data_IF_984096984777
#
_entry.id   IF_984096984777
#
_cell.length_a   1.000
_cell.length_b   1.000
_cell.length_c   1.000
_cell.angle_alpha   90.00
_cell.angle_beta   90.00
_cell.angle_gamma   90.00
#
_symmetry.space_group_name_H-M   'P 1'
#
loop_
_entity.id
_entity.type
_entity.pdbx_description
1 polymer ?
#
# COMPACT_ATOMS: atom_id res chain seq x y z
N UNK A 1 46.30 8.17 11.46
CA UNK A 1 45.04 7.42 11.56
C UNK A 1 44.16 8.88 11.61
N UNK A 2 43.41 9.02 10.69
CA UNK A 2 42.43 10.35 11.13
C UNK A 2 41.05 10.01 11.26
N UNK A 3 40.58 9.90 12.56
CA UNK A 3 39.38 9.78 12.84
C UNK A 3 38.30 10.92 12.54
N UNK A 4 38.06 10.16 11.22
CA UNK A 4 36.44 10.20 10.24
C UNK A 4 35.52 9.90 10.97
N UNK A 5 34.68 10.43 12.47
CA UNK A 5 33.38 9.84 12.69
C UNK A 5 32.36 9.87 11.47
N UNK A 6 31.99 8.70 11.25
CA UNK A 6 30.76 8.45 10.63
C UNK A 6 29.83 9.51 11.00
N UNK A 7 29.17 10.08 10.30
CA UNK A 7 27.82 11.20 10.50
C UNK A 7 26.91 10.17 10.16
N UNK A 8 25.97 9.60 10.68
CA UNK A 8 25.32 8.34 10.67
C UNK A 8 24.12 9.42 9.88
N UNK A 9 23.13 9.48 9.04
CA UNK A 9 22.15 9.83 7.74
C UNK A 9 21.37 10.00 8.44
N UNK A 10 21.20 11.20 8.89
CA UNK A 10 19.60 11.50 9.73
C UNK A 10 18.56 10.32 9.28
N UNK A 11 17.86 9.56 10.41
CA UNK A 11 16.30 9.46 10.04
C UNK A 11 16.02 10.08 9.05
N UNK A 12 14.85 9.11 8.29
CA UNK A 12 13.74 10.41 7.29
C UNK A 12 12.69 11.32 8.12
N UNK A 13 12.65 10.82 9.42
CA UNK A 13 12.04 10.95 10.64
C UNK A 13 12.73 12.49 10.98
N UNK A 14 13.81 12.83 10.91
CA UNK A 14 14.38 14.37 10.96
C UNK A 14 14.28 15.05 10.32
N UNK A 15 13.67 15.14 8.38
CA UNK A 15 13.28 15.71 7.94
C UNK A 15 11.81 16.16 8.17
N UNK A 16 11.14 15.16 8.37
CA UNK A 16 9.63 15.26 8.58
C UNK A 16 9.49 16.18 9.43
N UNK A 17 10.23 16.00 10.72
CA UNK A 17 9.69 17.00 11.93
C UNK A 17 10.52 18.67 11.64
N UNK A 18 11.80 18.43 10.84
CA UNK A 18 12.12 19.55 10.45
C UNK A 18 10.92 20.36 9.58
N UNK A 19 10.29 19.59 9.03
CA UNK A 19 9.50 20.86 7.91
C UNK A 19 8.28 20.79 8.69
N UNK A 20 7.39 20.20 9.29
CA UNK A 20 6.77 20.24 10.37
C UNK A 20 7.55 21.52 11.24
N UNK A 21 8.53 21.34 12.13
CA UNK A 21 8.98 22.52 12.93
C UNK A 21 8.80 23.98 11.87
N UNK A 22 9.34 24.00 10.67
CA UNK A 22 9.49 24.82 9.72
C UNK A 22 8.14 25.43 9.42
N UNK A 23 7.34 24.21 9.11
CA UNK A 23 6.05 25.21 8.71
C UNK A 23 5.06 25.36 9.86
N UNK A 24 5.50 25.27 11.26
CA UNK A 24 5.43 25.88 12.62
C UNK A 24 6.14 26.94 13.25
N UNK A 25 7.35 27.01 12.59
CA UNK A 25 8.20 28.60 12.34
C UNK A 25 7.29 29.34 11.57
N UNK A 26 6.94 29.18 10.49
CA UNK A 26 5.94 29.69 9.14
C UNK A 26 4.81 30.94 9.78
N UNK A 27 4.19 29.82 10.32
CA UNK A 27 2.82 29.50 11.09
C UNK A 27 3.13 30.86 12.14
N UNK A 28 3.77 30.59 13.22
CA UNK A 28 4.21 31.45 13.58
C UNK A 28 5.11 32.34 13.19
N UNK A 29 4.65 33.62 13.27
CA UNK A 29 5.53 34.85 13.02
C UNK A 29 6.22 35.14 14.33
N UNK A 30 7.10 35.26 14.00
CA UNK A 30 8.76 35.17 15.10
C UNK A 30 9.47 36.74 14.49
N UNK A 31 9.81 37.13 15.26
CA UNK A 31 11.09 38.70 14.73
C UNK A 31 11.89 39.02 16.46
N UNK A 32 12.98 39.59 15.95
CA UNK A 32 13.55 40.87 16.91
C UNK A 32 13.41 42.39 17.22
N UNK A 33 13.48 42.75 17.77
CA UNK A 33 13.75 44.34 18.12
C UNK A 33 14.91 44.45 18.04
N UNK A 34 15.18 45.22 16.95
CA UNK A 34 17.32 45.72 17.07
C UNK A 34 16.79 47.70 17.03
N UNK A 35 17.98 47.77 18.23
CA UNK A 35 18.23 49.50 18.32
C UNK A 35 18.61 50.02 17.08
N UNK A 36 17.65 50.90 16.69
CA UNK A 36 18.33 52.29 15.89
C UNK A 36 19.53 52.80 16.21
N UNK A 37 20.54 53.40 15.42
CA UNK A 37 21.69 54.08 16.01
C UNK A 37 21.38 55.77 16.63
N UNK A 38 20.63 55.74 16.95
CA UNK A 38 20.60 56.55 17.73
C UNK A 38 20.40 57.11 18.86
N UNK A 39 20.11 55.37 19.63
CA UNK A 39 19.94 55.68 21.16
C UNK A 39 21.15 54.95 21.88
N UNK A 40 20.90 55.53 22.76
CA UNK A 40 22.50 54.98 23.34
C UNK A 40 22.79 53.40 23.73
N UNK A 41 24.36 53.30 23.09
CA UNK A 41 24.59 51.51 23.65
C UNK A 41 24.28 50.94 24.92
N UNK A 42 23.61 50.03 24.91
CA UNK A 42 23.30 49.24 26.27
C UNK A 42 21.97 49.25 26.65
N UNK A 43 20.89 50.31 26.53
CA UNK A 43 19.40 50.42 26.86
C UNK A 43 18.66 48.61 26.00
N UNK A 44 18.53 47.57 27.03
CA UNK A 44 17.63 46.97 26.76
C UNK A 44 16.18 47.35 26.46
N UNK A 45 15.15 46.89 25.53
CA UNK A 45 13.97 47.37 25.41
C UNK A 45 13.16 46.89 27.05
N UNK A 46 12.89 47.94 27.52
CA UNK A 46 12.56 48.15 28.84
C UNK A 46 11.14 48.08 28.75
N UNK A 47 10.03 47.82 28.80
CA UNK A 47 8.37 48.29 29.32
C UNK A 47 8.31 47.15 30.73
N UNK A 48 8.84 48.20 32.30
CA UNK A 48 8.42 47.80 33.13
C UNK A 48 9.26 46.13 33.56
N UNK A 49 10.14 46.78 34.66
CA UNK A 49 10.80 45.22 35.44
C UNK A 49 9.47 44.67 36.29
N UNK A 50 8.72 43.67 35.92
CA UNK A 50 8.28 42.87 37.65
C UNK A 50 9.27 42.55 38.70
N UNK A 51 9.26 42.34 39.93
CA UNK A 51 9.89 42.23 41.14
C UNK A 51 11.18 40.91 41.15
N UNK A 52 11.38 40.66 40.09
CA UNK A 52 12.08 39.29 40.21
C UNK A 52 13.21 40.04 38.69
N UNK A 53 13.19 40.52 37.86
CA UNK A 53 14.36 41.17 37.15
C UNK A 53 14.59 40.46 36.00
N UNK A 54 13.84 39.83 35.34
CA UNK A 54 14.09 39.11 34.35
C UNK A 54 13.77 39.74 32.75
N UNK A 55 14.53 40.41 32.13
CA UNK A 55 14.14 40.97 31.02
C UNK A 55 14.99 40.29 29.71
N UNK A 56 13.41 39.27 29.29
CA UNK A 56 13.26 38.69 28.12
C UNK A 56 11.94 38.94 27.58
N UNK A 57 11.20 40.04 27.00
CA UNK A 57 9.66 39.73 26.77
C UNK A 57 10.11 38.61 25.10
N UNK A 58 10.21 37.87 25.54
CA UNK A 58 10.08 36.60 24.39
C UNK A 58 8.50 36.98 23.55
N UNK A 59 8.26 37.43 22.26
CA UNK A 59 7.28 37.53 21.89
C UNK A 59 6.35 36.16 21.46
N UNK A 60 5.09 36.26 21.95
CA UNK A 60 4.11 35.39 21.73
C UNK A 60 3.80 35.09 20.34
N UNK A 61 4.22 34.26 19.81
CA UNK A 61 3.59 34.16 18.54
C UNK A 61 2.14 34.24 18.12
N UNK A 62 1.83 35.64 17.06
CA UNK A 62 0.68 36.43 16.53
C UNK A 62 0.40 37.76 17.78
N UNK A 63 1.41 37.87 18.24
CA UNK A 63 1.01 39.26 19.43
C UNK A 63 2.14 40.06 19.51
N UNK A 64 2.27 41.15 18.44
CA UNK A 64 3.47 42.01 18.66
C UNK A 64 2.87 43.14 19.74
N UNK A 65 3.66 43.57 20.84
CA UNK A 65 3.99 44.31 21.92
C UNK A 65 4.11 45.62 21.28
N UNK A 66 3.43 46.82 21.57
CA UNK A 66 3.97 48.24 21.12
C UNK A 66 5.20 48.37 21.25
N UNK A 67 5.84 49.08 20.51
CA UNK A 67 7.69 48.84 19.85
C UNK A 67 7.72 50.50 20.53
N UNK A 68 9.01 50.56 21.35
CA UNK A 68 9.41 51.88 22.33
C UNK A 68 9.78 52.71 21.19
N UNK A 69 10.12 54.18 21.11
CA UNK A 69 11.03 54.77 20.23
C UNK A 69 11.97 54.65 20.34
N UNK A 70 12.93 54.27 19.25
CA UNK A 70 14.16 54.13 18.74
C UNK A 70 14.21 52.56 18.60
N UNK A 71 13.44 51.58 18.73
CA UNK A 71 13.61 50.50 18.14
C UNK A 71 13.22 49.80 16.56
N UNK A 72 13.49 48.95 15.89
CA UNK A 72 12.92 48.32 14.72
C UNK A 72 13.18 46.93 14.89
N UNK A 73 11.79 46.45 14.17
CA UNK A 73 11.34 44.92 14.03
C UNK A 73 11.70 44.53 12.71
N UNK A 74 12.60 43.99 13.05
CA UNK A 74 13.51 43.10 12.05
C UNK A 74 12.25 40.91 11.95
N UNK A 75 11.58 40.79 10.89
CA UNK A 75 11.08 39.21 10.81
C UNK A 75 11.60 38.37 10.79
N UNK A 76 11.51 37.31 11.59
CA UNK A 76 12.22 36.22 11.43
C UNK A 76 11.71 34.73 10.60
N UNK A 77 11.54 35.38 8.89
CA UNK A 77 11.02 34.44 8.41
C UNK A 77 11.49 32.90 8.09
N UNK A 78 10.53 31.79 8.19
CA UNK A 78 10.84 30.69 8.14
C UNK A 78 10.94 30.53 6.42
N UNK A 79 11.50 30.45 5.66
CA UNK A 79 11.81 30.12 4.38
C UNK A 79 11.14 28.59 3.77
N UNK A 80 10.68 28.07 4.58
CA UNK A 80 10.90 26.98 4.28
C UNK A 80 9.78 26.02 2.85
N UNK A 81 10.03 25.84 2.05
CA UNK A 81 9.01 25.89 0.63
C UNK A 81 8.25 24.64 1.29
N UNK A 82 7.12 25.05 1.01
CA UNK A 82 5.96 24.04 1.54
C UNK A 82 6.07 22.72 0.45
N UNK A 83 5.86 23.66 -1.01
CA UNK A 83 6.31 22.81 -2.11
C UNK A 83 6.57 21.83 -2.21
N UNK A 84 7.55 21.68 -1.59
CA UNK A 84 8.66 20.55 -1.67
C UNK A 84 8.75 19.38 -0.26
N UNK A 85 7.75 19.98 0.76
CA UNK A 85 7.52 18.48 1.31
C UNK A 85 6.92 17.38 1.19
N UNK A 86 5.81 17.77 0.32
CA UNK A 86 4.95 16.48 -0.15
C UNK A 86 5.74 15.50 -0.92
N UNK A 87 6.60 15.59 -2.22
CA UNK A 87 7.68 14.90 -3.15
C UNK A 87 8.63 14.42 -2.28
N UNK A 88 9.03 14.99 -0.58
CA UNK A 88 9.87 14.15 -0.05
C UNK A 88 9.73 13.28 0.92
N UNK A 89 8.58 13.44 1.06
CA UNK A 89 7.33 12.21 1.78
C UNK A 89 7.05 11.37 0.89
N UNK A 90 6.65 11.33 -0.29
CA UNK A 90 6.42 10.69 -1.18
C UNK A 90 7.43 9.72 -2.01
N UNK A 91 8.78 10.54 -2.00
CA UNK A 91 10.30 9.59 -2.39
C UNK A 91 10.58 8.90 -0.99
N UNK A 92 10.15 9.18 0.24
CA UNK A 92 10.57 8.70 1.35
C UNK A 92 9.76 7.20 1.29
N UNK A 93 8.54 7.43 1.21
CA UNK A 93 7.67 6.15 1.41
C UNK A 93 7.96 5.00 0.44
N UNK A 94 8.09 5.27 -1.02
CA UNK A 94 8.51 4.81 -1.90
C UNK A 94 9.98 3.96 -2.00
N UNK A 95 10.85 4.74 -1.34
CA UNK A 95 12.13 3.81 -0.86
C UNK A 95 11.97 2.46 0.08
N UNK A 96 10.84 2.88 1.04
CA UNK A 96 10.79 2.09 2.10
C UNK A 96 9.82 0.94 1.41
N UNK A 97 9.02 1.15 0.48
CA UNK A 97 7.97 0.31 -0.77
C UNK A 97 8.68 -0.58 -1.09
N UNK A 98 9.96 0.04 -1.82
CA UNK A 98 10.83 -0.70 -2.37
C UNK A 98 11.86 -1.66 -1.95
N UNK A 99 11.99 -1.20 -0.57
CA UNK A 99 13.32 -2.07 0.74
C UNK A 99 11.85 -3.17 1.36
N UNK A 100 10.47 -2.78 1.13
CA UNK A 100 9.56 -4.12 1.88
C UNK A 100 8.70 -4.89 0.60
N UNK A 101 9.28 -4.67 -0.60
CA UNK A 101 9.16 -5.50 -1.60
C UNK A 101 7.53 -5.52 -1.93
N UNK A 102 6.94 -3.92 -1.79
CA UNK A 102 5.55 -3.59 -1.76
C UNK A 102 5.48 -2.41 -2.76
N UNK A 103 3.95 -2.55 -3.01
CA UNK A 103 3.52 -1.37 -3.98
C UNK A 103 3.70 -0.04 -3.14
N UNK A 104 3.84 0.78 -3.66
CA UNK A 104 4.02 2.09 -2.81
C UNK A 104 2.37 2.61 -2.80
N UNK A 105 1.32 2.46 -3.79
CA UNK A 105 -0.15 2.40 -3.41
C UNK A 105 -0.59 1.99 -2.52
N UNK A 106 -0.06 0.50 -2.19
CA UNK A 106 -0.58 -0.19 -1.07
C UNK A 106 -0.16 0.35 0.49
N UNK A 107 1.34 0.88 0.63
CA UNK A 107 1.72 1.21 1.00
C UNK A 107 1.29 2.44 1.99
N UNK A 108 1.21 3.71 1.03
CA UNK A 108 1.54 4.77 1.30
C UNK A 108 -0.18 5.12 1.42
N UNK A 109 -1.23 4.30 0.93
CA UNK A 109 -2.23 4.65 0.96
C UNK A 109 -2.90 5.52 -0.21
N UNK A 110 -2.08 5.45 -1.83
CA UNK A 110 -1.88 6.79 -2.34
C UNK A 110 -2.10 6.39 -3.47
N UNK A 111 -3.51 6.85 -4.35
CA UNK A 111 -3.70 6.16 -5.73
C UNK A 111 -3.45 7.30 -6.28
N UNK A 112 -2.90 8.46 -5.96
CA UNK A 112 -2.66 9.60 -7.06
C UNK A 112 -1.29 9.52 -8.27
N UNK A 113 -2.11 9.58 -9.07
CA UNK A 113 -0.93 9.35 -10.28
C UNK A 113 -1.19 8.39 -11.25
N UNK A 114 -1.35 7.63 -10.89
CA UNK A 114 -2.13 6.06 -10.90
C UNK A 114 -2.79 5.41 -11.80
N UNK A 115 -2.62 4.83 -13.15
CA UNK A 115 -3.95 4.56 -13.97
C UNK A 115 -3.95 2.95 -13.94
N UNK A 116 -5.31 2.81 -14.68
CA UNK A 116 -5.96 1.24 -14.22
C UNK A 116 -4.93 0.11 -14.62
N UNK A 117 -4.15 0.28 -15.55
CA UNK A 117 -2.63 -0.57 -16.02
C UNK A 117 -1.71 -0.52 -15.30
N UNK A 118 -1.28 0.51 -14.96
CA UNK A 118 -0.16 0.69 -14.00
C UNK A 118 -0.45 0.10 -12.11
N UNK A 119 -1.55 0.23 -11.92
CA UNK A 119 -1.97 -0.52 -10.65
C UNK A 119 -2.27 -1.93 -10.71
N UNK A 120 -2.86 -2.61 -11.96
CA UNK A 120 -2.75 -3.86 -12.12
C UNK A 120 -1.66 -4.47 -12.15
N UNK A 121 -0.34 -3.93 -12.72
CA UNK A 121 1.22 -4.50 -12.99
C UNK A 121 1.66 -4.32 -11.09
N UNK A 122 1.45 -3.45 -11.04
CA UNK A 122 2.05 -3.39 -9.21
C UNK A 122 1.41 -4.67 -8.50
N UNK A 123 -0.09 -4.22 -8.65
CA UNK A 123 -0.75 -5.23 -7.70
C UNK A 123 -0.17 -6.93 -8.38
N UNK A 124 -0.17 -6.98 -9.42
CA UNK A 124 0.14 -8.51 -9.74
C UNK A 124 1.84 -8.88 -9.01
N UNK A 125 2.62 -7.85 -9.61
CA UNK A 125 4.01 -8.35 -9.17
C UNK A 125 4.06 -8.92 -7.58
N UNK A 126 3.40 -7.82 -6.62
CA UNK A 126 3.50 -8.11 -5.18
C UNK A 126 2.21 -9.09 -5.00
N UNK A 127 1.32 -9.28 -5.33
CA UNK A 127 0.45 -10.97 -5.54
C UNK A 127 1.41 -12.12 -5.59
N UNK A 128 2.04 -11.89 -6.56
CA UNK A 128 3.32 -13.05 -6.89
C UNK A 128 4.33 -13.33 -6.06
N UNK A 129 4.38 -12.03 -5.43
CA UNK A 129 6.03 -12.17 -4.08
C UNK A 129 5.01 -12.84 -2.91
N UNK A 130 3.88 -12.41 -2.89
CA UNK A 130 3.34 -13.28 -1.91
C UNK A 130 2.60 -14.25 -1.96
N UNK A 131 2.79 -14.87 -3.14
CA UNK A 131 2.29 -16.17 -3.17
C UNK A 131 3.53 -17.07 -3.67
N UNK A 132 4.87 -16.33 -3.51
CA UNK A 132 6.48 -16.71 -3.00
C UNK A 132 6.31 -17.03 -1.85
N UNK A 133 6.27 -15.93 -1.04
CA UNK A 133 6.42 -16.23 0.66
C UNK A 133 5.93 -17.46 1.24
N UNK A 134 4.50 -17.42 0.63
CA UNK A 134 3.66 -18.25 1.53
C UNK A 134 4.03 -19.78 1.28
N UNK A 135 4.38 -20.10 -0.35
CA UNK A 135 5.26 -21.53 -0.55
C UNK A 135 6.37 -21.41 -0.26
N UNK A 136 7.52 -20.93 0.01
CA UNK A 136 8.04 -20.80 1.24
C UNK A 136 8.19 -20.89 2.27
N UNK A 137 7.05 -20.62 3.55
CA UNK A 137 6.92 -20.63 4.56
C UNK A 137 5.94 -22.32 4.52
N UNK A 138 5.69 -22.47 3.75
CA UNK A 138 5.29 -24.44 3.47
C UNK A 138 5.92 -24.89 3.20
N UNK A 139 6.90 -24.71 2.24
CA UNK A 139 8.11 -25.29 2.00
C UNK A 139 9.06 -25.79 3.75
N UNK A 140 9.75 -24.09 4.00
CA UNK A 140 10.47 -24.25 5.28
C UNK A 140 9.90 -24.71 6.29
N UNK A 141 8.52 -24.67 6.94
CA UNK A 141 7.88 -24.75 8.34
C UNK A 141 6.41 -25.78 8.29
N UNK A 142 5.67 -25.44 7.15
CA UNK A 142 4.06 -25.91 7.05
C UNK A 142 4.15 -27.82 6.95
N UNK A 143 5.37 -27.80 6.26
CA UNK A 143 5.39 -29.66 5.71
C UNK A 143 6.28 -30.16 6.94
N UNK A 144 6.90 -29.69 7.64
CA UNK A 144 7.66 -30.28 8.79
C UNK A 144 6.97 -30.33 9.60
N UNK A 145 6.18 -29.48 9.85
CA UNK A 145 5.07 -29.43 11.25
C UNK A 145 3.95 -30.38 11.21
N UNK A 146 3.30 -30.46 9.79
CA UNK A 146 2.36 -31.09 9.75
C UNK A 146 2.44 -32.76 9.82
N UNK A 147 4.19 -33.12 8.91
CA UNK A 147 4.52 -34.64 9.07
C UNK A 147 5.00 -34.86 10.48
N UNK A 148 5.15 -34.27 11.75
CA UNK A 148 5.36 -34.24 13.09
C UNK A 148 3.98 -34.82 13.36
N UNK A 149 3.15 -33.42 13.23
CA UNK A 149 1.65 -33.60 13.72
C UNK A 149 0.89 -34.80 13.38
N UNK A 150 0.64 -35.34 11.93
CA UNK A 150 0.10 -36.47 11.72
C UNK A 150 0.52 -37.83 12.59
N UNK A 151 1.79 -38.11 12.57
CA UNK A 151 2.48 -38.91 12.77
C UNK A 151 2.10 -38.78 14.26
N UNK A 152 2.74 -37.81 15.16
CA UNK A 152 2.04 -37.80 16.58
C UNK A 152 0.00 -37.97 16.67
N UNK A 153 -0.55 -37.38 15.99
CA UNK A 153 -2.20 -37.58 16.02
C UNK A 153 -2.40 -38.71 15.73
N UNK A 154 -1.66 -39.61 14.89
CA UNK A 154 -2.31 -41.03 14.61
C UNK A 154 -2.01 -41.98 16.19
N UNK A 155 -0.64 -41.67 16.47
CA UNK A 155 -0.30 -42.39 17.62
C UNK A 155 -0.91 -42.19 19.31
N UNK A 156 -1.47 -40.91 19.34
CA UNK A 156 -2.29 -40.64 20.79
C UNK A 156 -3.98 -40.81 20.22
N UNK A 157 -4.11 -41.41 19.17
CA UNK A 157 -5.31 -41.76 18.59
C UNK A 157 -6.67 -40.36 18.45
N UNK A 158 -5.95 -39.55 18.16
CA UNK A 158 -6.94 -37.88 17.92
C UNK A 158 -7.89 -37.37 16.94
N UNK A 159 -7.39 -38.63 15.81
CA UNK A 159 -7.80 -38.97 14.59
C UNK A 159 -8.70 -40.35 14.41
N UNK A 160 -10.29 -39.54 14.35
CA UNK A 160 -11.16 -41.08 14.89
C UNK A 160 -11.79 -40.76 12.73
N UNK A 161 -11.93 -42.04 12.60
CA UNK A 161 -13.17 -42.68 11.57
C UNK A 161 -14.64 -41.87 11.67
N UNK A 162 -15.32 -42.23 11.33
CA UNK A 162 -16.84 -41.56 11.14
C UNK A 162 -17.71 -42.79 12.15
N UNK A 163 -17.00 -43.95 12.39
CA UNK A 163 -17.47 -44.88 13.30
C UNK A 163 -16.98 -44.79 14.61
N UNK A 164 -16.34 -43.99 14.59
CA UNK A 164 -15.18 -43.50 16.43
C UNK A 164 -14.41 -44.18 16.02
N UNK A 165 -13.70 -44.91 15.33
CA UNK A 165 -12.35 -46.01 15.60
C UNK A 165 -11.49 -44.84 15.06
N UNK A 166 -9.96 -44.83 15.80
CA UNK A 166 -9.08 -44.35 15.80
C UNK A 166 -8.26 -44.79 13.86
N UNK A 167 -7.60 -43.99 13.55
CA UNK A 167 -6.99 -44.04 12.49
C UNK A 167 -5.75 -45.13 12.40
N UNK A 168 -5.15 -46.07 12.08
CA UNK A 168 -4.51 -47.13 12.24
C UNK A 168 -3.15 -46.01 11.87
N UNK A 169 -2.16 -46.11 12.98
CA UNK A 169 -0.67 -45.17 13.03
C UNK A 169 -0.01 -45.88 11.63
N UNK A 170 0.04 -47.20 11.51
CA UNK A 170 0.80 -48.00 10.40
C UNK A 170 0.45 -47.63 9.11
N UNK A 171 -0.97 -46.99 8.81
CA UNK A 171 -1.02 -46.29 7.40
C UNK A 171 -0.81 -45.17 7.76
N UNK A 172 0.14 -43.79 8.08
CA UNK A 172 0.58 -43.12 8.07
C UNK A 172 0.74 -42.15 6.74
N UNK A 173 1.58 -43.27 5.93
CA UNK A 173 2.21 -43.17 4.75
C UNK A 173 0.67 -42.62 3.57
N UNK A 174 -0.27 -43.49 3.67
CA UNK A 174 -1.35 -43.51 3.19
C UNK A 174 -2.08 -41.92 3.14
N UNK A 175 -1.71 -41.49 4.44
CA UNK A 175 -2.36 -39.83 5.20
C UNK A 175 -1.41 -38.95 4.73
N UNK A 176 -0.35 -39.24 4.03
CA UNK A 176 0.80 -38.13 4.62
C UNK A 176 0.60 -37.02 2.86
N UNK A 177 0.41 -38.06 2.11
CA UNK A 177 -0.32 -36.97 0.89
C UNK A 177 -1.18 -35.43 1.42
N UNK A 178 -1.30 -34.33 0.69
CA UNK A 178 -1.97 -33.10 1.54
C UNK A 178 -0.93 -31.98 0.45
N UNK A 179 -2.18 -31.42 0.12
CA UNK A 179 -1.81 -30.24 -0.32
C UNK A 179 -2.14 -28.78 0.50
N UNK A 180 -1.43 -27.76 0.41
CA UNK A 180 -1.55 -26.05 1.15
C UNK A 180 -2.66 -25.45 0.24
N UNK A 181 -3.32 -24.81 0.46
CA UNK A 181 -4.10 -23.70 0.02
C UNK A 181 -3.89 -22.16 0.94
N UNK A 182 -2.85 -21.77 -0.09
CA UNK A 182 -2.70 -20.24 0.71
C UNK A 182 -3.89 -19.30 -0.28
N UNK A 183 -3.81 -18.05 0.70
CA UNK A 183 -4.57 -16.99 0.19
C UNK A 183 -4.20 -16.79 -1.18
N UNK A 184 -5.39 -16.63 -1.84
CA UNK A 184 -5.75 -16.32 -3.06
C UNK A 184 -6.27 -14.84 -3.28
N UNK A 185 -6.38 -13.99 -4.63
CA UNK A 185 -6.24 -12.86 -4.65
C UNK A 185 -7.70 -13.14 -5.90
N UNK A 186 -8.89 -12.19 -5.75
CA UNK A 186 -9.88 -11.98 -7.20
C UNK A 186 -9.30 -10.92 -8.03
N UNK A 187 -9.75 -10.59 -8.90
CA UNK A 187 -9.26 -9.52 -10.00
C UNK A 187 -10.30 -8.59 -9.69
N UNK A 188 -9.59 -7.40 -10.46
CA UNK A 188 -10.25 -6.43 -10.05
C UNK A 188 -11.11 -6.14 -11.65
N UNK A 189 -11.28 -6.87 -12.71
CA UNK A 189 -12.16 -7.46 -13.58
C UNK A 189 -12.28 -8.68 -13.61
N UNK A 190 -13.70 -9.52 -12.35
CA UNK A 190 -13.54 -10.96 -12.07
C UNK A 190 -13.97 -11.40 -13.28
N UNK A 191 -14.73 -10.89 -14.34
CA UNK A 191 -16.05 -11.78 -14.65
C UNK A 191 -15.04 -11.89 -15.96
N UNK A 192 -13.95 -10.88 -16.69
CA UNK A 192 -13.24 -11.24 -17.79
C UNK A 192 -12.29 -12.15 -17.59
N UNK A 193 -11.84 -12.14 -16.42
CA UNK A 193 -10.71 -12.80 -16.07
C UNK A 193 -11.30 -14.45 -15.50
N UNK A 194 -12.35 -14.70 -15.07
CA UNK A 194 -12.84 -15.88 -15.19
C UNK A 194 -13.87 -16.79 -16.36
N UNK A 195 -13.97 -15.72 -17.57
CA UNK A 195 -14.42 -16.40 -18.71
C UNK A 195 -12.74 -16.72 -19.48
N UNK A 196 -11.74 -15.86 -19.09
CA UNK A 196 -10.79 -16.52 -19.87
C UNK A 196 -10.11 -18.07 -18.89
N UNK A 197 -10.46 -18.10 -17.99
CA UNK A 197 -10.19 -19.29 -16.94
C UNK A 197 -10.98 -20.62 -17.79
N UNK A 198 -12.26 -19.89 -17.66
CA UNK A 198 -13.32 -20.94 -17.51
C UNK A 198 -13.19 -21.89 -19.55
N UNK A 199 -12.87 -20.31 -20.65
CA UNK A 199 -11.76 -21.08 -21.42
C UNK A 199 -11.10 -22.21 -21.70
N UNK A 200 -9.89 -21.60 -20.70
CA UNK A 200 -8.80 -22.07 -20.86
C UNK A 200 -8.74 -23.70 -20.17
N UNK A 201 -9.43 -23.71 -19.13
CA UNK A 201 -10.41 -25.29 -18.82
C UNK A 201 -10.89 -25.96 -19.76
N UNK A 202 -11.75 -25.66 -20.74
CA UNK A 202 -12.91 -25.92 -21.98
C UNK A 202 -12.15 -26.67 -22.76
N UNK A 203 -10.65 -25.59 -22.96
CA UNK A 203 -9.93 -25.87 -24.13
C UNK A 203 -8.63 -27.10 -23.61
N UNK A 204 -9.03 -27.84 -22.55
CA UNK A 204 -8.28 -28.55 -21.94
C UNK A 204 -6.80 -28.31 -21.40
N UNK A 205 -6.67 -26.65 -21.20
CA UNK A 205 -4.90 -26.37 -20.99
C UNK A 205 -4.94 -25.77 -19.64
N UNK A 206 -6.25 -26.26 -18.80
CA UNK A 206 -5.92 -25.93 -17.52
C UNK A 206 -6.93 -27.08 -16.53
N UNK A 207 -6.64 -27.67 -15.38
CA UNK A 207 -7.02 -28.55 -14.73
C UNK A 207 -8.59 -28.00 -14.02
N UNK A 208 -9.60 -28.71 -13.93
CA UNK A 208 -10.96 -27.72 -12.89
C UNK A 208 -10.18 -27.82 -11.39
N UNK A 209 -9.40 -28.79 -10.92
CA UNK A 209 -8.45 -28.69 -9.46
C UNK A 209 -7.33 -27.54 -9.66
N UNK A 210 -7.04 -26.77 -10.89
CA UNK A 210 -5.82 -25.80 -10.56
C UNK A 210 -6.64 -24.77 -10.49
N UNK A 211 -7.67 -24.51 -11.18
CA UNK A 211 -8.92 -23.06 -11.08
C UNK A 211 -9.50 -23.13 -9.83
N UNK A 212 -9.72 -24.60 -9.26
CA UNK A 212 -10.45 -24.22 -7.69
C UNK A 212 -9.24 -24.02 -6.93
N UNK A 213 -7.79 -23.96 -6.92
CA UNK A 213 -6.93 -23.94 -6.26
C UNK A 213 -6.44 -22.78 -6.61
N UNK A 214 -6.35 -21.71 -7.53
CA UNK A 214 -6.27 -20.37 -7.78
C UNK A 214 -7.68 -19.76 -7.11
N UNK A 215 -8.31 -19.88 -6.94
CA UNK A 215 -9.62 -19.47 -6.13
C UNK A 215 -9.28 -19.44 -4.57
N UNK A 216 -8.24 -20.30 -4.27
CA UNK A 216 -8.50 -20.70 -2.79
C UNK A 216 -8.99 -21.74 -2.13
N UNK A 217 -9.46 -22.72 -3.73
CA UNK A 217 -10.38 -23.81 -2.42
C UNK A 217 -10.47 -24.54 -3.17
N UNK A 218 -10.57 -26.18 -2.63
CA UNK A 218 -10.29 -27.50 -2.37
C UNK A 218 -11.38 -27.95 -3.41
N UNK A 219 -11.02 -28.74 -4.61
CA UNK A 219 -11.62 -29.05 -5.83
C UNK A 219 -12.98 -30.24 -5.22
N UNK A 220 -12.73 -31.05 -4.37
CA UNK A 220 -13.33 -31.78 -3.96
C UNK A 220 -14.38 -31.77 -3.19
N UNK A 221 -13.95 -30.61 -2.26
CA UNK A 221 -15.15 -30.12 -0.78
C UNK A 221 -16.02 -29.71 -2.10
N UNK A 222 -15.56 -28.44 -2.92
CA UNK A 222 -16.40 -27.76 -3.66
C UNK A 222 -17.31 -28.92 -4.19
N UNK A 223 -17.15 -29.70 -5.06
CA UNK A 223 -18.08 -30.84 -5.53
C UNK A 223 -18.84 -31.32 -4.60
N UNK A 224 -18.26 -31.59 -3.12
CA UNK A 224 -19.18 -32.35 -2.24
C UNK A 224 -20.42 -31.36 -1.79
N UNK A 225 -19.76 -29.85 -1.67
CA UNK A 225 -20.98 -28.66 -1.23
C UNK A 225 -22.11 -28.49 -2.37
N UNK A 226 -21.62 -28.44 -3.87
CA UNK A 226 -22.67 -28.48 -4.76
C UNK A 226 -23.48 -29.33 -4.93
N UNK A 227 -22.99 -30.68 -4.55
CA UNK A 227 -23.72 -32.05 -4.35
C UNK A 227 -25.11 -31.57 -3.25
N UNK A 228 -24.79 -31.43 -2.16
CA UNK A 228 -24.99 -30.98 -1.32
C UNK A 228 -26.12 -30.20 -1.49
N UNK A 229 -26.23 -28.68 -1.80
CA UNK A 229 -26.92 -27.82 -2.63
C UNK A 229 -27.67 -28.31 -3.33
N UNK A 230 -27.72 -29.43 -4.74
CA UNK A 230 -28.73 -29.93 -5.31
C UNK A 230 -29.47 -30.48 -4.69
N UNK A 231 -28.80 -31.15 -3.60
CA UNK A 231 -30.09 -32.37 -2.85
C UNK A 231 -30.91 -31.65 -1.93
N UNK A 232 -30.51 -30.27 -1.22
CA UNK A 232 -31.00 -29.85 -0.64
C UNK A 232 -32.23 -29.11 -1.59
N UNK A 233 -31.86 -28.52 -2.55
CA UNK A 233 -32.49 -27.48 -3.74
C UNK A 233 -33.72 -28.76 -4.23
N UNK A 234 -33.24 -29.80 -4.38
CA UNK A 234 -34.69 -31.00 -5.06
C UNK A 234 -35.31 -30.99 -3.76
N UNK A 235 -35.04 -31.07 -2.52
CA UNK A 235 -36.09 -31.16 -1.28
C UNK A 235 -36.86 -30.15 -1.37
N UNK A 236 -36.53 -28.70 -1.34
CA UNK A 236 -36.95 -27.74 -0.85
C UNK A 236 -38.29 -27.04 -2.58
N UNK A 237 -37.68 -28.00 -3.55
CA UNK A 237 -38.70 -27.25 -5.29
C UNK A 237 -38.03 -26.14 -5.46
N UNK A 238 -36.69 -26.08 -5.13
CA UNK A 238 -35.71 -24.96 -5.51
C UNK A 238 -34.70 -25.13 -6.53
N UNK A 239 -35.02 -24.32 -8.35
CA UNK A 239 -34.39 -24.30 -9.09
C UNK A 239 -32.96 -24.00 -9.45
N UNK A 240 -31.80 -24.21 -8.92
CA UNK A 240 -30.46 -23.83 -9.27
C UNK A 240 -29.95 -23.67 -10.74
N UNK A 241 -29.74 -22.71 -11.41
CA UNK A 241 -29.96 -22.13 -12.52
C UNK A 241 -28.52 -22.32 -12.70
N UNK A 242 -27.42 -22.09 -11.80
CA UNK A 242 -26.26 -22.50 -12.26
C UNK A 242 -25.62 -23.81 -12.70
N UNK A 243 -26.53 -24.91 -12.43
CA UNK A 243 -26.22 -26.30 -13.05
C UNK A 243 -27.39 -27.14 -14.00
N UNK A 244 -27.75 -26.30 -14.73
CA UNK A 244 -28.90 -26.43 -15.91
C UNK A 244 -27.98 -27.30 -17.02
N UNK A 245 -27.80 -28.20 -17.73
CA UNK A 245 -27.15 -28.76 -18.87
C UNK A 245 -27.49 -27.44 -19.79
N UNK A 246 -29.00 -27.26 -19.84
CA UNK A 246 -28.95 -26.16 -20.79
C UNK A 246 -28.63 -24.34 -20.62
N UNK A 247 -27.78 -24.70 -19.67
CA UNK A 247 -27.01 -22.83 -19.94
C UNK A 247 -27.31 -22.45 -21.90
N UNK A 248 -28.02 -21.50 -22.24
CA UNK A 248 -27.46 -21.04 -23.26
C UNK A 248 -25.84 -20.51 -23.39
N UNK A 249 -25.20 -20.98 -24.17
CA UNK A 249 -24.22 -20.10 -24.21
C UNK A 249 -24.12 -18.49 -23.97
N UNK A 250 -24.14 -18.12 -23.29
CA UNK A 250 -24.15 -16.06 -23.20
C UNK A 250 -22.63 -15.93 -24.07
N UNK A 251 -23.25 -16.44 -25.17
CA UNK A 251 -21.77 -15.08 -26.01
C UNK A 251 -21.69 -13.92 -25.35
N UNK A 252 -20.72 -13.74 -25.26
CA UNK A 252 -20.23 -12.16 -24.31
C UNK A 252 -20.93 -11.17 -25.64
N UNK A 253 -21.79 -10.68 -25.56
CA UNK A 253 -22.25 -9.01 -25.76
C UNK A 253 -21.52 -7.91 -26.08
N UNK A 254 -20.36 -8.28 -27.44
CA UNK A 254 -19.86 -7.47 -27.73
C UNK A 254 -20.14 -5.86 -27.65
N UNK A 255 -18.62 -5.16 -27.01
CA UNK A 255 -18.84 -3.14 -27.06
C UNK A 255 -19.86 -2.82 -25.66
N UNK A 256 -19.41 -1.63 -25.12
CA UNK A 256 -18.31 -0.87 -25.66
C UNK A 256 -17.12 -0.44 -24.72
N UNK A 257 -16.02 0.03 -25.56
CA UNK A 257 -15.01 0.65 -24.74
C UNK A 257 -15.16 1.46 -24.13
N UNK A 258 -15.11 2.22 -22.58
CA UNK A 258 -14.51 3.17 -22.65
C UNK A 258 -13.04 3.72 -22.72
N UNK A 259 -13.17 4.96 -23.92
CA UNK A 259 -11.65 5.35 -24.31
C UNK A 259 -10.12 4.84 -23.94
N UNK A 260 -9.52 4.47 -24.69
CA UNK A 260 -8.70 4.63 -24.29
C UNK A 260 -8.40 6.10 -24.12
N UNK A 261 -7.62 6.45 -23.51
CA UNK A 261 -7.33 8.14 -23.73
C UNK A 261 -5.59 7.73 -24.09
N UNK A 262 -5.79 7.70 -25.76
CA UNK A 262 -4.50 7.57 -26.06
C UNK A 262 -3.93 9.00 -25.41
N UNK A 263 -2.52 8.94 -25.20
CA UNK A 263 -1.85 10.10 -24.71
C UNK A 263 -1.86 10.91 -26.17
N UNK A 264 -2.67 12.26 -25.97
CA UNK A 264 -1.93 13.29 -26.56
C UNK A 264 -0.52 13.58 -26.94
N UNK A 265 -0.21 13.26 -28.03
CA UNK A 265 1.43 14.26 -28.38
C UNK A 265 0.99 15.51 -28.75
N UNK A 266 1.44 15.83 -27.78
CA UNK A 266 1.72 17.31 -28.05
C UNK A 266 3.24 17.54 -28.61
N UNK A 267 3.61 17.76 -30.01
CA UNK A 267 4.15 18.01 -31.26
C UNK A 267 3.40 18.89 -32.18
N UNK A 268 3.88 20.04 -32.07
CA UNK A 268 3.90 21.07 -33.26
C UNK A 268 3.03 22.39 -32.64
N UNK A 269 3.72 23.44 -32.43
CA UNK A 269 3.83 24.67 -32.31
C UNK A 269 5.10 25.43 -33.30
N UNK A 270 5.31 25.01 -34.44
CA UNK A 270 6.14 26.27 -35.21
C UNK A 270 5.40 26.13 -36.67
N UNK A 271 4.48 27.32 -36.94
CA UNK A 271 5.66 28.57 -37.28
C UNK A 271 4.45 30.17 -37.13
N UNK A 272 5.21 30.85 -37.10
CA UNK A 272 5.10 32.06 -37.58
C UNK A 272 5.63 33.45 -37.26
N UNK A 273 6.64 33.63 -37.35
CA UNK A 273 7.40 35.31 -37.94
C UNK A 273 8.24 35.04 -38.35
N UNK A 274 8.39 35.16 -39.42
CA UNK A 274 9.34 35.46 -40.90
C UNK A 274 8.86 36.49 -40.99
N UNK A 275 8.93 37.97 -40.80
CA UNK A 275 8.63 39.27 -41.39
C UNK A 275 9.61 40.61 -40.34
N UNK A 276 11.51 40.37 -40.45
CA UNK A 276 11.97 41.64 -40.35
C UNK A 276 13.58 41.72 -40.75
N UNK A 277 13.12 41.44 -42.67
CA UNK A 277 14.42 42.22 -43.27
C UNK A 277 15.77 42.46 -42.91
N UNK A 278 16.96 41.23 -43.23
CA UNK A 278 18.30 41.94 -43.85
C UNK A 278 18.17 43.44 -44.05
N UNK A 279 19.06 43.33 -43.06
CA UNK A 279 19.72 45.19 -43.37
C UNK A 279 21.53 44.33 -42.18
#
# INVERSE_FOLDING_TARGET
MDGARYVEPAPPGGFMLAAVLAAEHGANHFGFFTQTGDSAPGTLPIGAEDDDGTAISTSQPGVYDTLPPGFDFKAHESKYPNEVFGPFVKTALQRVASGWRVSYHALANDLEGVNFSSIRSGTLDERDRWASDQQWFIDIMLKRVRAEWLVMSLLSNAVTLPNGSPLPSAKAVKFAAHDWLGRRWEWVDPLRDMNARIAGVGAGLMAPQDLSAQMGRDFYDTMVKIKEAQDLAKKLGIVLPAYESKRPASAPAPKANPKESEPEDDEEEQDEEEAAASN
#
